data_IF_184937609470
#
_entry.id   IF_184937609470
#
_cell.length_a   1.000
_cell.length_b   1.000
_cell.length_c   1.000
_cell.angle_alpha   90.00
_cell.angle_beta   90.00
_cell.angle_gamma   90.00
#
_symmetry.space_group_name_H-M   'P 1'
#
loop_
_entity.id
_entity.type
_entity.pdbx_description
1 polymer ?
#
# COMPACT_ATOMS: atom_id res chain seq x y z
N UNK A 1 -23.09 3.02 9.80
CA UNK A 1 -22.32 2.20 8.34
C UNK A 1 -21.58 1.26 8.76
N UNK A 2 -21.52 0.13 7.79
CA UNK A 2 -21.20 -0.90 8.20
C UNK A 2 -19.51 -0.91 7.77
N UNK A 3 -18.56 -1.64 8.67
CA UNK A 3 -17.37 -1.64 8.79
C UNK A 3 -16.89 -2.13 7.37
N UNK A 4 -16.00 -1.84 6.63
CA UNK A 4 -15.42 -2.01 5.26
C UNK A 4 -14.60 -3.42 5.55
N UNK A 5 -15.14 -4.56 5.09
CA UNK A 5 -14.05 -5.42 5.33
C UNK A 5 -12.85 -5.49 4.20
N UNK A 6 -11.57 -6.33 5.04
CA UNK A 6 -10.30 -5.84 4.80
C UNK A 6 -10.00 -6.91 3.30
N UNK A 7 -10.81 -7.75 2.75
CA UNK A 7 -10.58 -8.90 1.75
C UNK A 7 -12.35 -8.65 1.11
N UNK A 8 -11.67 -9.60 -0.09
CA UNK A 8 -13.12 -9.96 -1.14
C UNK A 8 -14.34 -10.63 -0.14
N UNK A 9 -15.66 -11.12 -1.13
CA UNK A 9 -16.51 -11.69 -0.24
C UNK A 9 -15.64 -13.22 -0.26
N UNK A 10 -14.90 -13.73 -0.86
CA UNK A 10 -14.25 -15.06 -0.71
C UNK A 10 -13.29 -15.27 -0.27
N UNK A 11 -12.71 -14.12 0.71
CA UNK A 11 -11.57 -13.74 1.79
C UNK A 11 -9.91 -14.49 0.67
N UNK A 12 -9.95 -14.18 -0.51
CA UNK A 12 -8.86 -14.56 -1.23
C UNK A 12 -7.89 -13.54 -1.33
N UNK A 13 -8.92 -12.44 -1.65
CA UNK A 13 -7.71 -11.10 -2.39
C UNK A 13 -7.85 -10.25 -1.20
N UNK A 14 -6.97 -9.35 -1.19
CA UNK A 14 -7.21 -8.24 -0.27
C UNK A 14 -7.60 -6.68 -0.88
N UNK A 15 -8.44 -6.44 -0.23
CA UNK A 15 -9.13 -5.30 -0.52
C UNK A 15 -8.61 -3.65 -0.07
N UNK A 16 -7.20 -3.48 0.11
CA UNK A 16 -6.49 -2.51 1.48
C UNK A 16 -5.75 -1.28 0.15
N UNK A 17 -5.32 -2.21 -0.52
CA UNK A 17 -5.07 -1.59 -1.53
C UNK A 17 -5.69 -0.58 -3.23
N UNK A 18 -6.74 -1.68 -2.84
CA UNK A 18 -7.61 -1.08 -3.46
C UNK A 18 -8.60 0.54 -2.75
N UNK A 19 -8.82 0.31 -1.71
CA UNK A 19 -8.86 1.11 -0.83
C UNK A 19 -7.93 2.58 -0.98
N UNK A 20 -6.78 1.82 -0.79
CA UNK A 20 -5.51 3.07 -0.86
C UNK A 20 -5.71 3.94 -2.09
N UNK A 21 -6.15 3.70 -3.73
CA UNK A 21 -6.00 3.89 -4.38
C UNK A 21 -6.85 5.08 -4.75
N UNK A 22 -8.23 4.28 -3.88
CA UNK A 22 -9.12 5.48 -4.01
C UNK A 22 -9.33 6.42 -2.82
N UNK A 23 -8.15 6.57 -2.52
CA UNK A 23 -7.86 8.00 -0.81
C UNK A 23 -7.87 9.21 -1.86
N UNK A 24 -8.42 9.90 -1.42
CA UNK A 24 -7.92 11.25 -2.01
C UNK A 24 -6.70 12.01 -1.93
N UNK A 25 -5.29 11.22 -0.72
CA UNK A 25 -4.08 11.34 -0.67
C UNK A 25 -3.64 10.72 -1.40
N UNK A 26 -4.01 9.88 -2.31
CA UNK A 26 -3.34 8.91 -3.38
C UNK A 26 -3.65 9.25 -4.98
N UNK A 27 -4.94 10.14 -4.70
CA UNK A 27 -5.70 10.64 -5.91
C UNK A 27 -4.36 12.32 -6.39
N UNK A 28 -3.94 13.17 -5.36
CA UNK A 28 -3.96 14.09 -5.19
C UNK A 28 -2.31 13.78 -5.44
N UNK A 29 -1.45 13.04 -4.88
CA UNK A 29 -0.20 12.61 -4.73
C UNK A 29 0.17 12.01 -6.82
N UNK A 30 -0.91 11.65 -7.26
CA UNK A 30 -0.82 10.99 -8.44
C UNK A 30 -0.81 12.57 -9.60
N UNK A 31 -1.69 13.50 -9.61
CA UNK A 31 -2.36 14.46 -10.13
C UNK A 31 -1.07 14.84 -11.44
N UNK A 32 0.02 15.32 -10.61
CA UNK A 32 1.22 15.71 -11.92
C UNK A 32 2.11 14.67 -12.19
N UNK A 33 1.61 13.35 -12.23
CA UNK A 33 2.38 12.48 -12.76
C UNK A 33 3.79 12.57 -12.11
N UNK A 34 3.95 12.92 -10.87
CA UNK A 34 5.45 12.28 -9.88
C UNK A 34 5.22 12.48 -8.38
N UNK A 35 5.54 11.72 -7.90
CA UNK A 35 5.81 11.96 -5.96
C UNK A 35 6.71 12.36 -5.82
N UNK A 36 6.74 13.45 -4.83
CA UNK A 36 8.06 14.18 -4.57
C UNK A 36 8.35 13.93 -2.57
N UNK A 37 9.50 14.10 -2.50
CA UNK A 37 9.97 13.96 -0.97
C UNK A 37 9.34 14.41 -0.40
N UNK A 38 8.24 15.36 -0.51
CA UNK A 38 7.51 16.03 0.70
C UNK A 38 6.37 15.48 1.04
N UNK A 39 5.71 14.89 -0.41
CA UNK A 39 4.65 14.25 -0.40
C UNK A 39 4.71 13.31 0.43
N UNK A 40 6.22 12.43 0.11
CA UNK A 40 6.48 10.86 0.81
C UNK A 40 6.69 11.02 2.55
N UNK A 41 6.87 12.22 2.99
CA UNK A 41 7.45 12.59 4.35
C UNK A 41 5.34 13.06 4.74
N UNK A 42 5.06 14.10 4.20
CA UNK A 42 3.31 14.05 4.41
C UNK A 42 2.52 13.56 4.75
N UNK A 43 2.80 11.90 4.30
CA UNK A 43 2.72 10.35 4.02
C UNK A 43 2.85 10.21 5.26
N UNK A 44 4.11 9.92 5.39
CA UNK A 44 4.65 9.05 6.95
C UNK A 44 4.54 9.80 7.91
N UNK A 45 4.03 11.30 8.00
CA UNK A 45 3.63 12.01 8.80
C UNK A 45 2.26 10.84 9.12
N UNK A 46 1.39 11.71 8.60
CA UNK A 46 -0.17 11.07 8.33
C UNK A 46 -0.06 9.47 8.97
N UNK A 47 1.00 8.24 8.50
CA UNK A 47 0.60 6.95 8.53
C UNK A 47 1.32 6.95 10.05
N UNK A 48 2.40 7.52 11.15
CA UNK A 48 3.01 7.39 12.07
C UNK A 48 1.62 8.42 13.16
N UNK A 49 1.24 9.19 12.42
CA UNK A 49 0.04 10.23 13.33
C UNK A 49 -0.93 8.84 13.63
N UNK A 50 -1.48 7.90 12.99
CA UNK A 50 -2.57 6.81 12.90
C UNK A 50 -2.02 5.67 13.56
N UNK A 51 -0.87 5.29 13.56
CA UNK A 51 -0.37 4.30 14.63
C UNK A 51 0.03 4.79 15.91
N UNK A 52 0.53 5.91 16.50
CA UNK A 52 0.51 6.43 17.29
C UNK A 52 -0.91 6.74 18.07
N UNK A 53 -1.84 6.78 17.26
CA UNK A 53 -3.56 6.86 18.07
C UNK A 53 -3.96 5.27 18.23
N UNK A 54 -3.75 4.76 17.41
CA UNK A 54 -4.06 3.12 17.80
C UNK A 54 -3.19 2.37 18.45
N UNK A 55 -2.01 2.22 18.68
CA UNK A 55 -1.08 1.17 19.40
C UNK A 55 -1.91 1.09 20.57
N UNK A 56 -2.06 2.11 21.50
CA UNK A 56 -2.19 2.31 22.34
C UNK A 56 -3.35 1.78 23.03
N UNK A 57 -4.54 1.81 22.20
CA UNK A 57 -5.89 1.06 22.28
C UNK A 57 -5.98 -0.66 22.31
N UNK A 58 -4.82 -1.12 21.69
CA UNK A 58 -4.46 -2.65 21.69
C UNK A 58 -3.97 -3.32 23.04
N UNK A 59 -5.07 -4.08 22.94
CA UNK A 59 -4.51 -5.02 23.67
C UNK A 59 -2.93 -5.96 23.46
N UNK A 60 -1.91 -6.54 24.23
CA UNK A 60 -1.13 -7.17 23.70
C UNK A 60 -1.40 -8.20 22.98
N UNK A 61 -2.17 -9.27 23.07
CA UNK A 61 -2.78 -9.87 21.64
C UNK A 61 -3.07 -9.00 20.29
N UNK A 62 -4.20 -8.16 20.30
CA UNK A 62 -4.30 -7.94 19.07
C UNK A 62 -3.12 -6.66 18.54
N UNK A 63 -2.52 -5.80 19.74
CA UNK A 63 -0.88 -5.89 19.09
C UNK A 63 -0.18 -7.01 18.32
N UNK A 64 0.24 -7.95 18.80
CA UNK A 64 0.81 -8.57 17.40
C UNK A 64 0.20 -9.24 17.05
N UNK A 65 -1.02 -9.31 16.56
CA UNK A 65 -1.69 -9.84 15.61
C UNK A 65 -1.52 -8.51 14.21
N UNK A 66 -2.08 -7.41 14.73
CA UNK A 66 -1.80 -5.94 13.86
C UNK A 66 -0.40 -5.92 13.50
N UNK A 67 0.65 -6.30 14.34
CA UNK A 67 1.63 -6.00 13.71
C UNK A 67 2.15 -6.99 12.50
N UNK A 68 1.73 -8.27 12.85
CA UNK A 68 1.81 -9.22 12.12
C UNK A 68 1.48 -8.69 10.55
N UNK A 69 0.22 -8.57 10.81
CA UNK A 69 -0.63 -8.40 9.68
C UNK A 69 0.12 -6.85 8.71
N UNK A 70 0.35 -5.56 9.36
CA UNK A 70 1.31 -4.48 9.11
C UNK A 70 2.62 -5.14 8.57
N UNK A 71 3.36 -5.93 8.92
CA UNK A 71 4.36 -6.80 8.01
C UNK A 71 4.05 -7.05 6.76
N UNK A 72 2.93 -8.39 6.93
CA UNK A 72 2.86 -8.82 6.02
C UNK A 72 2.14 -8.12 4.86
N UNK A 73 1.48 -7.30 5.11
CA UNK A 73 1.03 -6.33 3.93
C UNK A 73 2.32 -4.90 3.52
N UNK A 74 3.23 -4.64 4.18
CA UNK A 74 4.17 -4.29 3.87
C UNK A 74 5.43 -4.85 3.18
N UNK A 75 5.36 -6.33 2.89
CA UNK A 75 6.12 -7.27 2.40
C UNK A 75 5.34 -7.08 1.33
N UNK A 76 4.13 -7.93 0.61
CA UNK A 76 2.94 -7.95 -0.19
C UNK A 76 3.31 -6.26 -0.82
N UNK A 77 3.29 -5.56 -0.35
CA UNK A 77 3.47 -3.98 -1.08
C UNK A 77 4.46 -3.95 -1.72
N UNK A 78 5.55 -4.38 -1.47
CA UNK A 78 7.03 -4.28 -1.93
C UNK A 78 7.27 -5.41 -2.98
N UNK A 79 6.92 -6.55 -2.79
CA UNK A 79 6.96 -7.54 -3.81
C UNK A 79 5.84 -7.18 -4.68
N UNK A 80 4.80 -6.39 -4.92
CA UNK A 80 3.69 -6.07 -6.04
C UNK A 80 4.76 -5.37 -6.49
N UNK A 81 5.05 -4.10 -5.77
CA UNK A 81 6.19 -2.73 -6.53
C UNK A 81 7.05 -3.44 -7.54
N UNK A 82 7.95 -4.14 -6.73
CA UNK A 82 9.37 -5.11 -7.52
C UNK A 82 9.07 -5.75 -8.27
N UNK A 83 7.83 -6.48 -8.85
CA UNK A 83 7.04 -7.41 -9.54
C UNK A 83 6.95 -6.42 -10.76
N UNK A 84 5.96 -5.30 -10.54
CA UNK A 84 5.69 -4.38 -11.94
C UNK A 84 7.26 -3.93 -12.49
N UNK A 85 7.64 -3.07 -11.14
CA UNK A 85 8.89 -2.99 -11.73
C UNK A 85 9.76 -4.00 -12.67
N UNK A 86 10.20 -5.52 -12.25
CA UNK A 86 10.52 -6.29 -13.37
C UNK A 86 10.05 -6.57 -14.52
N UNK A 87 8.83 -6.43 -14.75
CA UNK A 87 7.96 -6.84 -16.08
C UNK A 87 7.67 -5.31 -16.71
N UNK A 88 7.77 -4.05 -16.87
CA UNK A 88 8.26 -2.80 -17.20
C UNK A 88 9.80 -2.85 -17.56
N UNK A 89 10.37 -3.27 -16.92
CA UNK A 89 11.80 -3.53 -17.62
C UNK A 89 12.05 -4.99 -18.80
N UNK A 90 11.38 -5.66 -18.70
CA UNK A 90 11.25 -7.17 -19.38
C UNK A 90 10.42 -6.55 -21.00
N UNK A 91 9.47 -5.28 -21.01
CA UNK A 91 8.55 -5.20 -21.97
C UNK A 91 9.65 -4.48 -23.29
N UNK A 92 10.05 -3.71 -22.24
CA UNK A 92 11.27 -2.48 -22.67
C UNK A 92 12.13 -3.31 -23.42
N UNK A 93 12.61 -4.00 -22.68
CA UNK A 93 13.60 -4.99 -23.35
C UNK A 93 13.48 -5.50 -24.80
N UNK A 94 12.10 -6.32 -24.95
CA UNK A 94 11.90 -6.87 -25.92
C UNK A 94 11.16 -6.04 -27.49
N UNK A 95 11.12 -4.67 -26.89
CA UNK A 95 10.65 -4.02 -27.84
C UNK A 95 12.41 -2.75 -28.62
N UNK A 96 13.46 -3.27 -27.86
CA UNK A 96 14.54 -2.79 -28.61
C UNK A 96 15.16 -4.15 -29.77
N UNK A 97 14.57 -5.15 -30.33
CA UNK A 97 14.57 -5.72 -31.17
C UNK A 97 13.38 -5.74 -32.63
N UNK A 98 13.78 -4.43 -32.92
CA UNK A 98 13.35 -4.16 -33.69
C UNK A 98 13.90 -4.70 -34.99
N UNK A 99 14.15 -6.22 -35.31
CA UNK A 99 14.63 -6.74 -37.21
C UNK A 99 14.00 -5.72 -37.92
#
# INVERSE_FOLDING_TARGET
MSRKSWTDEQGETTLIDDYAKQSADFIAAMADGKIDKSEVDAQEAKLVAIMNKIEPTLDDQQHAAITELLCEMSVYSVMQMLHAAYESRMSQGVSGLKL
#
